data_IF_488664736533
#
_entry.id   IF_488664736533
#
_cell.length_a   1.000
_cell.length_b   1.000
_cell.length_c   1.000
_cell.angle_alpha   90.00
_cell.angle_beta   90.00
_cell.angle_gamma   90.00
#
_symmetry.space_group_name_H-M   'P 1'
#
loop_
_entity.id
_entity.type
_entity.pdbx_description
1 polymer ?
#
# COMPACT_ATOMS: atom_id res chain seq x y z
N UNK A 1 8.29 -1.56 -25.37
CA UNK A 1 7.00 -0.31 -24.68
C UNK A 1 6.87 -0.41 -23.36
N UNK A 2 5.84 0.71 -22.64
CA UNK A 2 5.45 0.58 -21.65
C UNK A 2 4.30 0.43 -21.52
N UNK A 3 3.56 -0.52 -20.63
CA UNK A 3 2.04 -0.52 -20.95
C UNK A 3 1.34 0.44 -20.30
N UNK A 4 0.49 0.59 -21.01
CA UNK A 4 -0.84 1.87 -20.43
C UNK A 4 -1.47 0.98 -19.20
N UNK A 5 -0.80 1.44 -17.88
CA UNK A 5 -1.00 0.97 -16.35
C UNK A 5 -1.78 2.14 -15.83
N UNK A 6 -2.94 2.48 -15.52
CA UNK A 6 -3.53 3.58 -14.84
C UNK A 6 -2.46 3.67 -12.99
N UNK A 7 -1.99 4.88 -13.29
CA UNK A 7 -1.48 4.91 -11.98
C UNK A 7 -2.32 5.25 -10.63
N UNK A 8 -1.58 4.73 -9.29
CA UNK A 8 -1.98 4.83 -8.16
C UNK A 8 -3.05 5.78 -7.45
N UNK A 9 -3.88 5.94 -6.77
CA UNK A 9 -4.70 6.57 -6.51
C UNK A 9 -4.16 7.26 -5.31
N UNK A 10 -4.15 8.14 -4.63
CA UNK A 10 -3.76 8.88 -3.29
C UNK A 10 -3.75 8.20 -2.27
N UNK A 11 -2.72 8.04 -1.44
CA UNK A 11 -2.92 7.61 -0.39
C UNK A 11 -2.95 8.25 0.89
N UNK A 12 -3.99 8.32 2.11
CA UNK A 12 -4.52 8.89 3.03
C UNK A 12 -3.76 8.11 3.97
N UNK A 13 -3.07 7.52 4.34
CA UNK A 13 -2.88 6.59 5.64
C UNK A 13 -3.46 5.67 5.92
N UNK A 14 -4.55 5.42 5.18
CA UNK A 14 -5.62 4.41 5.68
C UNK A 14 -5.55 3.20 5.83
N UNK A 15 -5.35 2.49 6.59
CA UNK A 15 -4.69 1.11 6.67
C UNK A 15 -5.27 -0.02 6.14
N UNK A 16 -6.93 0.64 5.90
CA UNK A 16 -7.85 -0.68 5.49
C UNK A 16 -7.45 -0.22 3.87
N UNK A 17 -7.07 0.68 3.23
CA UNK A 17 -6.79 0.63 2.03
C UNK A 17 -4.96 0.46 1.09
N UNK A 18 -4.56 0.27 2.82
CA UNK A 18 -3.25 0.39 1.93
C UNK A 18 -2.62 -0.82 1.04
N UNK A 19 -3.29 -2.16 0.98
CA UNK A 19 -3.07 -3.83 -0.09
C UNK A 19 -3.13 -2.91 -1.21
N UNK A 20 -4.62 -1.85 -1.10
CA UNK A 20 -4.98 -1.47 -2.62
C UNK A 20 -3.94 -0.77 -3.10
N UNK A 21 -3.97 0.35 -2.54
CA UNK A 21 -2.86 1.00 -2.91
C UNK A 21 -1.49 1.00 -3.01
N UNK A 22 -1.02 -0.64 -2.34
CA UNK A 22 0.10 -0.71 -2.96
C UNK A 22 0.52 -1.87 -4.24
N UNK A 23 -0.85 -2.73 -4.53
CA UNK A 23 -1.18 -3.52 -5.07
C UNK A 23 -1.36 -2.21 -6.48
N UNK A 24 -1.52 -1.16 -6.62
CA UNK A 24 -1.54 -0.20 -7.41
C UNK A 24 0.05 0.09 -8.04
N UNK A 25 1.01 0.81 -7.11
CA UNK A 25 1.74 0.75 -7.21
C UNK A 25 2.93 -0.29 -7.86
N UNK A 26 2.75 -1.77 -7.30
CA UNK A 26 3.39 -2.74 -7.75
C UNK A 26 3.13 -3.14 -9.33
N UNK A 27 1.58 -3.02 -9.94
CA UNK A 27 1.48 -2.91 -11.14
C UNK A 27 2.01 -1.71 -11.80
N UNK A 28 1.73 -0.70 -11.32
CA UNK A 28 2.91 0.70 -12.43
C UNK A 28 3.94 0.79 -12.61
N UNK A 29 4.80 0.40 -11.42
CA UNK A 29 6.20 0.05 -11.57
C UNK A 29 6.78 -1.32 -12.64
N UNK A 30 5.49 -2.38 -12.46
CA UNK A 30 5.92 -3.55 -13.04
C UNK A 30 5.54 -3.22 -14.83
N UNK A 31 4.54 -2.36 -15.18
CA UNK A 31 4.08 -1.96 -16.28
C UNK A 31 5.30 -1.28 -17.18
N UNK A 32 5.82 -0.07 -16.32
CA UNK A 32 6.82 1.11 -16.86
C UNK A 32 8.35 0.37 -16.31
N UNK A 33 8.80 0.08 -16.49
CA UNK A 33 9.86 -0.63 -15.84
C UNK A 33 11.22 0.04 -16.37
N UNK A 34 11.34 0.89 -17.13
CA UNK A 34 11.91 2.12 -17.80
C UNK A 34 12.06 3.45 -17.28
N UNK A 35 10.83 3.66 -16.69
CA UNK A 35 11.10 4.34 -15.83
C UNK A 35 11.50 4.52 -14.54
N UNK A 36 11.78 3.36 -13.83
CA UNK A 36 12.08 3.04 -12.33
C UNK A 36 13.48 2.20 -12.52
N UNK A 37 14.80 2.63 -13.23
CA UNK A 37 15.82 1.55 -13.13
C UNK A 37 16.30 1.93 -12.14
N UNK A 38 16.28 2.32 -10.98
CA UNK A 38 16.61 2.22 -9.74
C UNK A 38 16.06 2.85 -8.32
N UNK A 39 16.03 1.97 -7.23
CA UNK A 39 15.47 2.15 -6.08
C UNK A 39 15.19 3.34 -5.57
N UNK A 40 16.07 4.64 -5.74
CA UNK A 40 15.72 5.91 -5.76
C UNK A 40 14.48 6.37 -6.37
N UNK A 41 13.92 6.08 -7.84
CA UNK A 41 12.88 6.34 -8.34
C UNK A 41 11.38 5.73 -8.07
N UNK A 42 11.63 4.32 -7.50
CA UNK A 42 10.48 3.87 -7.19
C UNK A 42 10.17 4.41 -5.79
N UNK A 43 11.34 4.93 -4.58
CA UNK A 43 10.82 5.08 -3.80
C UNK A 43 10.04 6.30 -3.79
N UNK A 44 11.00 7.43 -4.38
CA UNK A 44 10.09 8.88 -5.11
C UNK A 44 9.02 8.72 -5.25
N UNK A 45 8.69 7.80 -6.27
CA UNK A 45 7.33 7.95 -7.01
C UNK A 45 6.39 7.43 -5.70
N UNK A 46 6.38 5.94 -4.58
CA UNK A 46 5.77 6.36 -4.01
C UNK A 46 5.56 7.17 -3.07
N UNK A 47 6.44 8.18 -2.55
CA UNK A 47 6.34 8.98 -1.73
C UNK A 47 4.96 10.20 -2.09
N UNK A 48 5.45 10.53 -3.36
CA UNK A 48 5.01 11.67 -4.54
C UNK A 48 3.38 11.07 -4.04
N UNK A 49 2.57 10.29 -3.76
CA UNK A 49 1.28 9.44 -3.63
C UNK A 49 1.08 9.50 -1.88
N UNK A 50 2.01 10.10 -1.19
CA UNK A 50 2.00 10.14 0.27
C UNK A 50 1.56 11.58 0.75
N UNK A 51 0.31 12.48 0.17
CA UNK A 51 0.79 13.91 0.20
C UNK A 51 -1.06 13.92 1.06
N UNK A 52 -1.71 13.28 1.53
CA UNK A 52 -2.92 13.30 2.11
C UNK A 52 -2.50 12.61 3.50
N UNK A 53 -3.56 13.00 4.72
CA UNK A 53 -3.79 12.33 5.95
C UNK A 53 -2.67 12.27 6.65
N UNK A 54 -2.97 10.84 7.33
CA UNK A 54 -1.28 10.57 8.10
C UNK A 54 -0.50 9.97 7.19
N UNK A 55 -0.73 9.71 6.10
CA UNK A 55 0.48 9.35 4.77
C UNK A 55 1.55 10.59 4.97
N UNK A 56 0.79 11.08 4.49
CA UNK A 56 1.80 13.17 4.20
C UNK A 56 2.62 13.32 4.92
N UNK A 57 2.22 12.85 6.46
CA UNK A 57 2.99 13.04 8.34
C UNK A 57 4.32 12.16 7.78
N UNK A 58 4.01 10.60 8.01
CA UNK A 58 5.04 9.69 7.79
C UNK A 58 6.13 9.81 6.19
N UNK A 59 5.61 10.66 5.17
CA UNK A 59 6.58 10.90 4.12
C UNK A 59 7.35 11.85 4.72
N UNK A 60 7.02 12.71 5.21
CA UNK A 60 7.67 14.23 5.73
C UNK A 60 8.56 13.22 6.84
N UNK A 61 8.23 12.84 7.77
CA UNK A 61 9.29 12.62 8.66
C UNK A 61 9.95 11.21 7.90
N UNK A 62 9.72 10.05 6.86
CA UNK A 62 10.89 9.83 6.14
C UNK A 62 11.78 10.42 5.72
N UNK A 63 11.29 11.31 5.01
CA UNK A 63 12.12 12.03 4.11
C UNK A 63 13.34 13.35 5.03
N UNK A 64 12.63 13.22 6.45
CA UNK A 64 13.25 14.80 6.82
C UNK A 64 14.70 13.63 8.01
N UNK A 65 14.33 12.52 8.42
CA UNK A 65 14.80 11.51 8.73
C UNK A 65 16.04 10.63 7.98
N UNK A 66 16.12 10.81 6.73
CA UNK A 66 17.25 10.34 5.66
C UNK A 66 18.00 11.58 4.93
N UNK A 67 17.17 12.72 5.23
CA UNK A 67 18.36 14.01 4.92
C UNK A 67 18.72 14.11 6.03
N UNK A 68 18.84 13.60 7.71
CA UNK A 68 19.50 14.25 8.52
C UNK A 68 20.67 13.37 8.40
N UNK A 69 19.99 11.91 8.55
CA UNK A 69 21.32 10.52 8.27
C UNK A 69 21.93 11.15 7.24
N UNK A 70 21.27 11.77 6.07
CA UNK A 70 22.72 12.17 4.65
C UNK A 70 23.59 12.88 5.38
N UNK A 71 23.13 13.95 5.68
CA UNK A 71 23.66 15.08 6.35
C UNK A 71 24.96 14.93 7.43
N UNK A 72 24.34 13.65 8.59
CA UNK A 72 25.32 13.34 9.35
C UNK A 72 26.42 12.78 8.65
N UNK A 73 26.36 11.49 7.52
CA UNK A 73 27.23 11.33 6.89
C UNK A 73 28.40 11.89 6.10
N UNK A 74 27.55 12.64 5.36
CA UNK A 74 28.56 14.11 4.85
C UNK A 74 28.55 13.22 3.53
N UNK A 75 27.31 12.62 3.06
CA UNK A 75 26.59 11.88 1.50
C UNK A 75 25.69 12.37 0.95
N UNK A 76 25.29 12.53 0.16
CA UNK A 76 24.02 12.64 -0.67
C UNK A 76 22.92 12.31 -0.05
N UNK A 77 21.80 12.92 -0.42
CA UNK A 77 20.58 12.09 -0.26
C UNK A 77 19.89 11.18 -1.00
N UNK A 78 19.87 10.00 -0.06
CA UNK A 78 19.72 8.45 -0.40
C UNK A 78 18.45 7.86 0.29
N UNK A 79 17.32 7.48 -0.33
CA UNK A 79 16.08 6.78 0.52
C UNK A 79 16.63 5.42 0.93
N UNK A 80 17.74 4.65 0.82
CA UNK A 80 17.94 3.10 0.53
C UNK A 80 17.88 2.29 -0.40
N UNK A 81 17.35 1.32 -0.03
CA UNK A 81 16.85 0.05 -0.72
C UNK A 81 15.43 0.02 -0.80
N UNK A 82 15.15 -0.48 -2.06
CA UNK A 82 13.77 -0.80 -2.18
C UNK A 82 13.37 -1.90 -1.00
N UNK A 83 13.56 -2.96 -0.82
CA UNK A 83 13.40 -3.80 0.00
C UNK A 83 13.51 -3.39 1.10
N UNK A 84 14.19 -2.62 1.76
CA UNK A 84 14.37 -1.50 3.02
C UNK A 84 13.02 -0.44 3.44
N UNK A 85 12.59 0.10 2.17
CA UNK A 85 11.54 1.20 2.18
C UNK A 85 10.15 0.16 1.76
N UNK A 86 10.28 -1.06 1.55
CA UNK A 86 9.28 -1.99 1.60
C UNK A 86 8.75 -2.14 2.88
N UNK A 87 9.76 -2.69 3.62
CA UNK A 87 9.51 -3.48 5.10
C UNK A 87 9.19 -2.03 5.85
N UNK A 88 9.64 -1.07 5.83
CA UNK A 88 9.15 -0.15 6.55
C UNK A 88 7.74 0.80 6.33
N UNK A 89 7.24 1.10 5.40
CA UNK A 89 5.91 1.04 4.95
C UNK A 89 4.91 0.24 4.92
N UNK A 90 5.39 -0.69 4.92
CA UNK A 90 4.22 -2.01 5.61
C UNK A 90 3.97 -1.85 7.12
N UNK A 91 5.21 -2.15 7.35
CA UNK A 91 4.97 -2.22 8.84
C UNK A 91 4.34 -0.52 9.84
N UNK A 92 4.52 0.03 8.88
CA UNK A 92 3.74 1.82 9.23
C UNK A 92 2.34 1.58 9.06
N UNK A 93 2.28 0.54 7.80
CA UNK A 93 0.31 0.94 7.22
C UNK A 93 -0.25 -0.27 7.26
N UNK A 94 0.47 -1.25 7.30
CA UNK A 94 -0.15 -2.92 7.21
C UNK A 94 -1.22 -2.84 8.15
N UNK A 95 -2.35 -3.15 7.82
CA UNK A 95 -3.74 -3.41 8.98
C UNK A 95 -3.18 -4.99 9.31
N UNK A 96 -3.16 -4.85 10.87
CA UNK A 96 -2.87 -6.02 11.58
C UNK A 96 -3.88 -7.21 11.64
N UNK A 97 -5.35 -7.04 10.65
CA UNK A 97 -6.00 -8.01 10.81
C UNK A 97 -7.03 -8.24 9.55
N UNK A 98 -6.40 -8.81 8.79
CA UNK A 98 -7.24 -8.96 7.37
C UNK A 98 -8.00 -10.44 7.67
N UNK A 99 -8.38 -10.93 8.68
CA UNK A 99 -8.77 -12.36 9.35
C UNK A 99 -10.14 -11.51 10.18
N UNK A 100 -9.46 -10.73 11.15
CA UNK A 100 -10.57 -10.10 12.07
C UNK A 100 -11.50 -8.91 11.09
N UNK A 101 -11.10 -8.30 10.36
CA UNK A 101 -11.91 -7.64 9.29
C UNK A 101 -12.72 -8.49 8.32
N UNK A 102 -12.22 -9.32 7.81
CA UNK A 102 -12.83 -10.61 7.10
C UNK A 102 -14.08 -10.73 7.67
N UNK A 103 -13.75 -11.63 9.53
CA UNK A 103 -14.80 -12.23 9.77
C UNK A 103 -15.94 -10.70 10.49
N UNK A 104 -15.88 -9.59 10.27
CA UNK A 104 -16.56 -9.02 10.54
C UNK A 104 -17.21 -8.15 9.59
N UNK A 105 -16.91 -8.12 8.83
CA UNK A 105 -17.39 -8.23 6.94
C UNK A 105 -18.25 -9.22 6.95
N UNK A 106 -17.79 -10.51 7.23
CA UNK A 106 -18.37 -11.85 7.18
C UNK A 106 -20.21 -11.53 8.15
N UNK A 107 -19.57 -11.66 9.36
CA UNK A 107 -20.77 -11.21 10.43
C UNK A 107 -21.71 -9.73 10.18
N UNK A 108 -21.46 -8.89 9.24
CA UNK A 108 -22.12 -7.76 8.30
C UNK A 108 -22.50 -8.51 7.50
N UNK A 109 -22.56 -9.19 6.81
CA UNK A 109 -22.68 -9.50 5.49
C UNK A 109 -23.91 -11.01 6.16
N UNK A 110 -23.95 -12.05 7.04
CA UNK A 110 -25.38 -12.12 7.84
C UNK A 110 -26.24 -11.43 8.11
N UNK A 111 -25.72 -10.22 8.99
CA UNK A 111 -27.13 -9.69 9.06
C UNK A 111 -27.84 -8.45 7.95
N UNK A 112 -27.46 -8.31 6.63
CA UNK A 112 -27.88 -7.75 5.48
C UNK A 112 -28.73 -8.86 5.20
N UNK A 113 -30.44 -8.28 5.58
CA UNK A 113 -31.09 -9.10 4.79
C UNK A 113 -31.85 -8.48 3.33
N UNK A 114 -31.15 -7.82 2.88
CA UNK A 114 -30.94 -7.34 1.04
C UNK A 114 -30.56 -7.80 0.40
N UNK A 115 -29.33 -9.09 0.34
CA UNK A 115 -28.35 -9.37 -0.67
C UNK A 115 -29.41 -10.83 -1.20
N UNK A 116 -28.77 -11.05 -2.24
CA UNK A 116 -29.68 -11.68 -3.37
C UNK A 116 -28.51 -13.27 -2.42
N UNK A 117 -28.87 -14.85 -2.64
CA UNK A 117 -28.39 -15.92 -2.34
C UNK A 117 -26.79 -16.09 -3.32
N UNK A 118 -26.87 -15.17 -4.62
CA UNK A 118 -25.41 -15.36 -5.19
C UNK A 118 -24.70 -14.29 -4.98
N UNK A 119 -25.24 -13.67 -4.39
CA UNK A 119 -24.07 -12.15 -3.81
C UNK A 119 -23.58 -12.20 -2.76
N UNK A 120 -24.02 -13.22 -1.68
CA UNK A 120 -23.92 -13.94 -0.32
C UNK A 120 -22.77 -14.93 -0.73
N UNK A 121 -22.80 -15.67 -1.92
CA UNK A 121 -22.10 -16.24 -2.27
C UNK A 121 -20.45 -15.85 -2.58
N UNK A 122 -20.50 -15.34 -3.32
CA UNK A 122 -19.91 -14.31 -4.13
C UNK A 122 -18.42 -14.25 -3.31
N UNK A 123 -19.30 -13.14 -2.04
CA UNK A 123 -18.70 -12.03 -1.25
C UNK A 123 -18.10 -13.22 -0.35
N UNK A 124 -18.81 -14.06 -0.22
CA UNK A 124 -18.26 -15.42 1.09
C UNK A 124 -17.02 -16.05 0.48
N UNK A 125 -16.84 -16.38 -0.58
CA UNK A 125 -15.48 -16.68 -1.12
C UNK A 125 -14.51 -16.20 -1.27
N UNK A 126 -14.84 -14.25 -1.28
CA UNK A 126 -13.45 -13.24 -1.45
C UNK A 126 -13.31 -13.10 0.09
N UNK A 127 -14.49 -13.19 0.77
CA UNK A 127 -13.53 -12.82 2.49
C UNK A 127 -12.78 -13.95 2.68
N UNK A 128 -12.97 -15.51 2.52
CA UNK A 128 -12.87 -16.26 2.77
C UNK A 128 -11.24 -16.83 2.45
N UNK A 129 -11.08 -16.27 1.10
CA UNK A 129 -9.44 -15.68 0.30
C UNK A 129 -8.98 -14.66 1.24
N UNK A 130 -9.69 -13.58 1.18
CA UNK A 130 -9.23 -12.16 2.23
C UNK A 130 -8.27 -12.84 3.41
N UNK A 131 -9.15 -13.26 4.11
CA UNK A 131 -8.61 -13.96 5.64
C UNK A 131 -7.91 -15.09 5.49
N UNK A 132 -7.31 -16.07 4.37
CA UNK A 132 -6.45 -16.50 4.35
C UNK A 132 -6.96 -17.88 4.98
N UNK A 133 -8.33 -18.39 5.13
CA UNK A 133 -8.85 -19.35 6.07
C UNK A 133 -8.48 -20.67 5.02
N UNK A 134 -8.02 -21.48 5.35
CA UNK A 134 -7.78 -22.93 5.22
C UNK A 134 -8.45 -23.98 5.52
#
# INVERSE_FOLDING_TARGET
>A
QDADINPPEVYDGNRRNFKRFWQQVELYIMGAPNQFPTDQRKIAFVLSYLRKGHADSWAEFFQTRKAEAAKAASKPLEFGSWDDFQKEITDAFQYPDAQQDALNDLNQLFLDKNTTAEDHVARFKMLVVKAELK
#
